data_IF_688124134439
#
_entry.id   IF_688124134439
#
_cell.length_a   1.000
_cell.length_b   1.000
_cell.length_c   1.000
_cell.angle_alpha   90.00
_cell.angle_beta   90.00
_cell.angle_gamma   90.00
#
_symmetry.space_group_name_H-M   'P 1'
#
loop_
_entity.id
_entity.type
_entity.pdbx_description
1 polymer ?
#
# COMPACT_ATOMS: atom_id res chain seq x y z
N UNK A 1 -14.58 5.40 -17.79
CA UNK A 1 -14.32 6.59 -16.27
C UNK A 1 -13.65 7.36 -16.32
N UNK A 2 -14.12 8.84 -15.90
CA UNK A 2 -14.01 9.68 -16.54
C UNK A 2 -12.32 9.98 -15.72
N UNK A 3 -11.33 10.90 -16.06
CA UNK A 3 -9.96 11.13 -15.71
C UNK A 3 -10.30 11.71 -14.39
N UNK A 4 -11.09 12.10 -13.87
CA UNK A 4 -11.55 12.70 -11.92
C UNK A 4 -11.74 11.39 -11.10
N UNK A 5 -12.93 10.89 -11.91
CA UNK A 5 -13.34 9.44 -11.07
C UNK A 5 -12.49 8.30 -11.31
N UNK A 6 -11.02 8.15 -12.13
CA UNK A 6 -9.90 7.81 -11.93
C UNK A 6 -8.88 7.90 -10.80
N UNK A 7 -8.83 9.42 -10.95
CA UNK A 7 -7.95 9.53 -9.70
C UNK A 7 -8.53 9.36 -8.39
N UNK A 8 -9.75 9.40 -8.14
CA UNK A 8 -10.25 9.38 -6.70
C UNK A 8 -10.41 7.68 -6.48
N UNK A 9 -10.77 6.18 -7.26
CA UNK A 9 -10.63 5.04 -7.27
C UNK A 9 -8.95 4.82 -7.12
N UNK A 10 -8.04 5.74 -7.69
CA UNK A 10 -6.77 5.30 -7.54
C UNK A 10 -6.55 5.88 -5.86
N UNK A 11 -6.65 6.65 -5.70
CA UNK A 11 -6.29 7.17 -4.30
C UNK A 11 -6.98 6.24 -3.31
N UNK A 12 -8.03 5.84 -3.28
CA UNK A 12 -8.83 4.76 -2.76
C UNK A 12 -7.79 3.80 -2.01
N UNK A 13 -7.81 3.08 -4.00
CA UNK A 13 -7.29 1.82 -4.07
C UNK A 13 -5.47 2.12 -3.29
N UNK A 14 -4.64 3.07 -3.88
CA UNK A 14 -3.82 3.06 -3.29
C UNK A 14 -3.37 3.12 -1.55
N UNK A 15 -4.05 3.98 -1.10
CA UNK A 15 -4.46 4.01 1.00
C UNK A 15 -4.46 2.24 1.17
N UNK A 16 -5.70 1.84 0.40
CA UNK A 16 -5.78 0.28 0.43
C UNK A 16 -5.02 -0.82 0.12
N UNK A 17 -3.98 -0.42 -0.61
CA UNK A 17 -2.76 -1.41 -1.51
C UNK A 17 -1.37 -0.63 0.16
N UNK A 18 -1.55 0.33 0.30
CA UNK A 18 -0.54 0.83 1.27
C UNK A 18 -0.73 0.23 2.58
N UNK A 19 -1.80 -0.20 3.38
CA UNK A 19 -2.11 -0.56 4.38
C UNK A 19 -1.56 -2.10 4.40
N UNK A 20 -2.21 -2.65 3.45
CA UNK A 20 -2.00 -4.51 3.08
C UNK A 20 -0.75 -4.46 3.13
N UNK A 21 0.29 -3.47 2.26
CA UNK A 21 1.42 -3.89 2.38
C UNK A 21 2.17 -3.62 3.81
N UNK A 22 1.67 -2.51 4.35
CA UNK A 22 2.95 -1.87 5.91
C UNK A 22 2.93 -3.35 6.51
N UNK A 23 2.52 -4.64 6.68
CA UNK A 23 2.89 -5.58 8.06
C UNK A 23 3.61 -6.38 7.19
N UNK A 24 4.00 -5.94 5.50
CA UNK A 24 5.22 -6.99 5.11
C UNK A 24 6.65 -6.50 5.46
N UNK A 25 7.19 -7.93 6.45
CA UNK A 25 8.75 -7.46 6.36
C UNK A 25 9.06 -6.76 7.62
N UNK A 26 8.39 -6.01 8.21
CA UNK A 26 8.45 -5.68 9.49
C UNK A 26 9.24 -6.51 10.39
N UNK A 27 10.44 -6.63 11.16
CA UNK A 27 11.21 -6.65 11.89
C UNK A 27 11.59 -6.13 13.15
N UNK A 28 11.23 -6.42 14.49
CA UNK A 28 11.44 -5.69 15.49
C UNK A 28 12.79 -5.30 15.90
N UNK A 29 12.62 -4.65 17.00
CA UNK A 29 14.12 -3.77 17.01
C UNK A 29 14.73 -4.98 18.32
N UNK A 30 13.79 -5.45 19.30
CA UNK A 30 13.68 -6.96 20.17
C UNK A 30 14.50 -8.01 19.49
N UNK A 31 14.39 -8.12 18.10
CA UNK A 31 14.67 -9.54 17.43
C UNK A 31 16.32 -9.85 17.07
N UNK A 32 16.83 -8.35 17.43
CA UNK A 32 18.34 -8.57 17.11
C UNK A 32 19.06 -7.42 18.14
N UNK A 33 19.11 -8.11 19.39
CA UNK A 33 19.26 -7.31 20.82
C UNK A 33 20.04 -5.93 20.37
N UNK A 34 19.09 -4.93 19.68
CA UNK A 34 19.72 -3.72 19.11
C UNK A 34 18.57 -2.18 19.88
N UNK A 35 17.91 -3.06 20.63
CA UNK A 35 17.10 -1.72 21.18
C UNK A 35 18.11 -1.00 22.03
N UNK A 36 17.34 0.34 21.44
CA UNK A 36 17.78 1.61 22.20
C UNK A 36 16.96 2.05 22.74
N UNK A 37 17.81 2.79 24.50
CA UNK A 37 17.25 2.80 25.66
C UNK A 37 15.90 3.89 25.37
N UNK A 38 15.08 3.58 25.24
CA UNK A 38 13.84 4.95 25.34
C UNK A 38 13.37 4.57 24.17
N UNK A 39 13.34 3.88 22.75
CA UNK A 39 12.36 3.13 22.18
C UNK A 39 11.76 1.64 22.25
N UNK A 40 10.80 1.95 20.97
CA UNK A 40 9.14 1.21 21.86
C UNK A 40 10.01 -0.01 21.00
N UNK A 41 10.44 -1.17 21.88
CA UNK A 41 10.28 -2.89 21.65
C UNK A 41 10.19 -3.35 20.30
N UNK A 42 9.08 -3.09 19.88
CA UNK A 42 8.13 -3.42 18.97
C UNK A 42 8.59 -2.54 17.25
N UNK A 43 9.50 -1.33 17.71
CA UNK A 43 9.65 -0.39 17.07
C UNK A 43 10.45 -1.15 15.21
N UNK A 44 9.87 -0.75 13.88
CA UNK A 44 10.68 -1.39 13.08
C UNK A 44 11.61 -0.90 12.93
N UNK A 45 12.79 -1.84 12.84
CA UNK A 45 14.41 -1.24 12.72
C UNK A 45 14.63 -1.10 11.66
N UNK A 46 14.15 -1.10 10.52
CA UNK A 46 14.07 -0.53 9.01
C UNK A 46 12.61 -0.50 8.54
N UNK A 47 11.71 0.74 8.33
CA UNK A 47 10.60 1.10 8.15
C UNK A 47 10.41 0.52 6.14
N UNK A 48 11.53 0.42 5.43
CA UNK A 48 11.56 0.62 4.17
C UNK A 48 10.41 0.96 3.25
N UNK A 49 10.33 2.45 3.84
CA UNK A 49 8.63 3.32 3.43
C UNK A 49 8.67 3.22 1.69
N UNK A 50 10.30 3.46 1.44
CA UNK A 50 10.26 3.73 -0.12
C UNK A 50 9.57 2.49 -1.27
N UNK A 51 10.45 1.11 -0.32
CA UNK A 51 9.65 -0.20 -0.95
C UNK A 51 8.64 -0.08 -1.09
N UNK A 52 8.08 -0.02 0.18
CA UNK A 52 6.59 -0.37 0.45
C UNK A 52 5.77 0.78 -0.36
N UNK A 53 5.78 1.86 -0.67
CA UNK A 53 4.89 2.82 -1.54
C UNK A 53 5.10 2.15 -3.01
N UNK A 54 6.60 1.88 -3.37
CA UNK A 54 6.65 1.40 -4.55
C UNK A 54 5.09 -0.06 -4.86
N UNK A 55 5.56 -1.17 -3.80
CA UNK A 55 4.61 -1.80 -4.15
C UNK A 55 2.91 -1.26 -3.75
N UNK A 56 2.56 -0.50 -2.98
CA UNK A 56 1.69 -0.07 -2.65
C UNK A 56 1.03 0.60 -4.40
N UNK A 57 1.88 1.29 -4.86
CA UNK A 57 1.68 2.02 -6.31
C UNK A 57 1.14 0.95 -7.39
N UNK A 58 2.23 -0.13 -7.31
CA UNK A 58 2.24 -0.83 -7.92
C UNK A 58 0.23 -1.56 -8.11
N UNK A 59 0.08 -2.28 -6.93
CA UNK A 59 -1.25 -2.38 -6.09
C UNK A 59 -2.45 -1.42 -6.73
N UNK A 60 -2.22 -0.61 -6.85
CA UNK A 60 -3.33 0.78 -6.74
C UNK A 60 -3.54 0.80 -8.45
N UNK A 61 -2.62 0.56 -8.98
CA UNK A 61 -2.46 0.77 -10.97
C UNK A 61 -3.27 -0.13 -11.38
N UNK A 62 -2.80 -1.52 -10.69
CA UNK A 62 -3.52 -2.69 -11.08
C UNK A 62 -4.79 -2.90 -11.22
N UNK A 63 -5.39 -2.35 -9.53
CA UNK A 63 -6.59 -2.28 -8.96
C UNK A 63 -7.56 -1.19 -9.76
N UNK A 64 -7.16 0.24 -10.16
CA UNK A 64 -7.42 0.60 -10.68
C UNK A 64 -7.68 0.75 -12.45
N UNK A 65 -6.95 -0.21 -12.45
CA UNK A 65 -7.04 -0.78 -14.02
C UNK A 65 -8.08 -1.89 -14.32
N UNK A 66 -8.36 -2.65 -13.54
CA UNK A 66 -9.15 -3.40 -13.51
C UNK A 66 -10.45 -2.71 -12.95
N UNK A 67 -11.08 -2.14 -12.62
CA UNK A 67 -11.82 -1.38 -12.25
C UNK A 67 -12.12 -0.25 -13.29
N UNK A 68 -11.17 0.55 -13.97
CA UNK A 68 -11.52 0.91 -15.60
C UNK A 68 -11.78 0.36 -16.74
N UNK A 69 -11.41 -0.87 -16.76
CA UNK A 69 -12.34 -2.14 -17.40
C UNK A 69 -13.59 -2.58 -17.28
N UNK A 70 -13.78 -3.26 -16.16
CA UNK A 70 -14.70 -3.83 -15.58
C UNK A 70 -16.33 -2.85 -15.97
N UNK A 71 -16.00 -1.66 -14.65
CA UNK A 71 -17.13 -1.12 -14.62
C UNK A 71 -17.63 -0.25 -16.49
N UNK A 72 -17.31 -0.15 -17.20
CA UNK A 72 -17.75 0.14 -18.38
C UNK A 72 -18.23 -1.15 -19.01
N UNK A 73 -17.97 -2.26 -18.86
CA UNK A 73 -18.21 -3.57 -19.22
C UNK A 73 -19.59 -4.23 -18.93
N UNK A 74 -19.66 -3.80 -17.28
CA UNK A 74 -20.69 -4.10 -16.70
C UNK A 74 -22.02 -3.24 -17.00
N UNK A 75 -21.57 -2.26 -17.15
CA UNK A 75 -22.37 -1.00 -17.79
C UNK A 75 -23.27 -1.13 -18.97
N UNK A 76 -22.23 -1.66 -19.62
CA UNK A 76 -22.66 -2.04 -21.30
C UNK A 76 -23.44 -3.62 -21.36
N UNK A 77 -23.91 -4.14 -20.74
CA UNK A 77 -24.78 -4.98 -20.54
C UNK A 77 -26.39 -4.46 -19.78
#
# INVERSE_FOLDING_TARGET
MTIFGAGVVFTIAWWLSFFVVLPIGVKGQWEDDSTIDGTEEAAPKNPMLAKKALWATAGAVVLTGLTAIIVPRLLAQ
#
